data_IF_857845763950
#
_entry.id   IF_857845763950
#
_cell.length_a   1.000
_cell.length_b   1.000
_cell.length_c   1.000
_cell.angle_alpha   90.00
_cell.angle_beta   90.00
_cell.angle_gamma   90.00
#
_symmetry.space_group_name_H-M   'P 1'
#
loop_
_entity.id
_entity.type
_entity.pdbx_description
1 polymer ?
#
# COMPACT_ATOMS: atom_id res chain seq x y z
N UNK A 1 -12.28 33.01 -10.48
CA UNK A 1 -11.19 31.32 -10.48
C UNK A 1 -10.05 31.40 -10.65
N UNK A 2 -9.73 31.39 -9.19
CA UNK A 2 -7.74 30.67 -8.83
C UNK A 2 -7.93 29.63 -9.32
N UNK A 3 -6.53 29.48 -10.17
CA UNK A 3 -6.54 28.25 -10.38
C UNK A 3 -5.40 27.50 -9.11
N UNK A 4 -6.15 26.35 -8.41
CA UNK A 4 -4.76 25.33 -7.61
C UNK A 4 -3.60 25.41 -7.99
N UNK A 5 -2.29 26.06 -7.86
CA UNK A 5 -1.07 25.30 -8.17
C UNK A 5 -0.62 24.35 -7.17
N UNK A 6 -1.03 23.12 -8.01
CA UNK A 6 -0.74 21.80 -7.49
C UNK A 6 0.96 21.60 -6.96
N UNK A 7 1.62 22.10 -5.55
CA UNK A 7 3.13 22.18 -5.38
C UNK A 7 3.20 20.63 -5.78
N UNK A 8 4.07 20.91 -6.47
CA UNK A 8 5.08 19.58 -6.71
C UNK A 8 5.78 18.83 -5.25
N UNK A 9 4.96 17.25 -5.38
CA UNK A 9 5.59 16.57 -3.98
C UNK A 9 7.22 16.25 -4.72
N UNK A 10 8.30 16.80 -4.04
CA UNK A 10 9.70 16.77 -4.33
C UNK A 10 10.06 15.21 -3.72
N UNK A 11 9.13 14.74 -2.74
CA UNK A 11 9.69 13.72 -1.80
C UNK A 11 9.15 12.39 -2.45
N UNK A 12 8.17 12.37 -3.22
CA UNK A 12 7.82 11.21 -4.15
C UNK A 12 8.14 9.97 -4.40
N UNK A 13 9.71 10.51 -4.92
CA UNK A 13 10.88 9.72 -5.46
C UNK A 13 11.49 8.89 -4.11
N UNK A 14 11.74 9.51 -3.51
CA UNK A 14 12.53 8.86 -2.12
C UNK A 14 11.59 7.89 -1.47
N UNK A 15 10.24 8.49 -0.92
CA UNK A 15 9.09 7.53 -0.59
C UNK A 15 8.63 6.43 -1.13
N UNK A 16 8.79 6.21 -2.63
CA UNK A 16 8.84 5.10 -3.29
C UNK A 16 10.13 4.25 -3.61
N UNK A 17 11.24 4.97 -3.14
CA UNK A 17 12.37 3.89 -2.69
C UNK A 17 12.50 3.61 -1.64
N UNK A 18 11.79 3.94 -0.46
CA UNK A 18 11.54 3.34 0.75
C UNK A 18 10.80 2.36 0.58
N UNK A 19 9.84 2.19 0.16
CA UNK A 19 8.88 1.31 -0.13
C UNK A 19 9.43 0.14 -0.94
N UNK A 20 9.79 0.58 -1.93
CA UNK A 20 10.57 -0.62 -2.51
C UNK A 20 11.92 -1.34 -1.19
N UNK A 21 12.25 -0.61 -0.89
CA UNK A 21 13.58 -0.99 0.26
C UNK A 21 12.16 -2.05 1.15
N UNK A 22 11.72 -1.31 1.15
CA UNK A 22 10.83 -2.31 2.61
C UNK A 22 9.79 -3.38 2.00
N UNK A 23 9.34 -3.23 0.88
CA UNK A 23 8.84 -4.23 0.18
C UNK A 23 9.68 -5.71 -0.23
N UNK A 24 11.34 -5.54 -0.32
CA UNK A 24 12.15 -5.93 -0.73
C UNK A 24 12.48 -6.96 0.62
N UNK A 25 12.57 -6.02 1.36
CA UNK A 25 12.79 -6.98 3.29
C UNK A 25 12.35 -7.66 3.51
N UNK A 26 10.68 -7.25 3.37
CA UNK A 26 9.47 -8.69 3.58
C UNK A 26 9.19 -9.58 2.89
N UNK A 27 9.51 -9.25 1.37
CA UNK A 27 9.48 -10.22 0.93
C UNK A 27 10.29 -11.39 0.92
N UNK A 28 11.71 -11.12 1.18
CA UNK A 28 12.68 -12.00 1.86
C UNK A 28 12.40 -12.51 3.20
N UNK A 29 11.76 -11.66 4.18
CA UNK A 29 11.57 -11.66 5.42
C UNK A 29 13.28 -12.47 6.40
N UNK A 30 12.87 -12.82 7.53
CA UNK A 30 14.26 -13.06 8.12
C UNK A 30 14.93 -11.68 9.47
N UNK A 31 16.05 -12.20 9.63
CA UNK A 31 16.74 -11.24 10.39
C UNK A 31 17.24 -10.22 10.39
N UNK A 32 16.48 -8.70 10.28
CA UNK A 32 17.60 -7.36 9.90
C UNK A 32 18.07 -6.96 10.90
N UNK A 33 19.14 -5.99 10.65
CA UNK A 33 19.43 -4.93 11.05
C UNK A 33 19.04 -3.78 10.82
N UNK A 34 18.43 -3.04 11.79
CA UNK A 34 17.10 -1.43 10.90
C UNK A 34 17.35 -0.61 11.88
N UNK A 35 18.36 0.21 11.61
CA UNK A 35 18.88 1.62 12.40
C UNK A 35 19.25 1.10 14.00
N UNK A 36 20.05 -0.12 14.01
CA UNK A 36 20.76 -0.39 15.39
C UNK A 36 19.78 -1.28 16.28
N UNK A 37 18.72 -1.66 15.59
CA UNK A 37 17.48 -2.01 16.45
C UNK A 37 17.70 -3.88 15.38
N UNK A 38 17.39 -4.76 15.95
CA UNK A 38 17.61 -6.29 15.39
C UNK A 38 16.28 -6.50 15.28
N UNK A 39 15.55 -6.85 13.60
CA UNK A 39 13.95 -6.78 14.15
C UNK A 39 14.46 -8.36 12.99
N UNK A 40 13.16 -9.23 13.28
CA UNK A 40 12.99 -10.36 12.61
C UNK A 40 11.31 -10.02 11.73
N UNK A 41 11.58 -9.96 10.67
CA UNK A 41 10.26 -9.82 9.68
C UNK A 41 9.77 -11.09 8.98
N UNK A 42 8.54 -11.07 9.40
CA UNK A 42 7.84 -12.19 8.30
C UNK A 42 7.87 -12.43 7.39
N UNK A 43 8.00 -13.53 6.99
CA UNK A 43 7.79 -13.31 5.04
C UNK A 43 6.26 -12.83 4.69
N UNK A 44 6.16 -11.45 3.74
CA UNK A 44 4.84 -11.08 3.61
C UNK A 44 3.96 -12.52 3.18
N UNK A 45 2.48 -12.24 3.38
CA UNK A 45 1.65 -13.47 2.48
C UNK A 45 1.15 -12.46 1.66
N UNK A 46 0.66 -12.85 0.56
CA UNK A 46 -0.38 -12.31 -0.95
C UNK A 46 -1.19 -12.89 -1.27
N UNK A 47 -2.65 -11.71 -1.30
CA UNK A 47 -3.78 -12.22 -1.67
C UNK A 47 -3.83 -13.00 -2.71
N UNK A 48 -4.49 -13.52 -2.20
CA UNK A 48 -4.64 -15.03 -3.67
C UNK A 48 -5.74 -15.04 -4.31
N UNK A 49 -6.72 -13.53 -4.31
CA UNK A 49 -7.76 -13.39 -5.17
C UNK A 49 -8.31 -11.75 -4.71
N UNK A 50 -9.12 -11.42 -5.50
CA UNK A 50 -9.54 -9.82 -5.76
C UNK A 50 -10.61 -10.00 -4.21
N UNK A 51 -11.47 -11.21 -4.23
CA UNK A 51 -12.13 -11.30 -3.23
C UNK A 51 -12.19 -11.28 -1.61
N UNK A 52 -10.89 -12.07 -1.59
CA UNK A 52 -9.93 -11.56 -0.53
C UNK A 52 -9.36 -10.70 -0.37
N UNK A 53 -8.86 -9.36 -1.06
CA UNK A 53 -8.97 -8.19 -1.12
C UNK A 53 -10.08 -7.29 -0.23
N UNK A 54 -11.00 -7.67 -0.85
CA UNK A 54 -12.36 -7.11 -0.77
C UNK A 54 -12.88 -7.17 0.38
N UNK A 55 -12.84 -8.99 0.92
CA UNK A 55 -13.51 -8.95 2.41
C UNK A 55 -12.35 -8.39 3.75
N UNK A 56 -10.99 -8.50 3.59
CA UNK A 56 -10.06 -7.89 3.98
C UNK A 56 -10.34 -6.23 4.57
N UNK A 57 -10.40 -5.66 3.82
CA UNK A 57 -10.81 -3.86 3.44
C UNK A 57 -11.96 -3.85 4.48
N UNK A 58 -12.75 -4.53 3.96
CA UNK A 58 -14.43 -4.54 4.83
C UNK A 58 -14.05 -4.72 6.12
N UNK A 59 -13.65 -6.19 6.95
CA UNK A 59 -13.42 -6.19 7.73
C UNK A 59 -11.89 -5.30 8.40
N UNK A 60 -11.30 -4.45 7.84
CA UNK A 60 -10.62 -3.33 8.50
C UNK A 60 -11.66 -2.10 8.50
N UNK A 61 -12.41 -1.87 7.91
CA UNK A 61 -13.23 -0.92 7.99
C UNK A 61 -14.52 -1.13 9.40
N UNK A 62 -14.80 -2.09 9.44
CA UNK A 62 -14.87 -2.40 10.48
C UNK A 62 -14.33 -2.28 12.28
N UNK A 63 -13.03 -2.90 12.08
CA UNK A 63 -12.16 -2.30 12.91
C UNK A 63 -12.02 -1.17 13.37
N UNK A 64 -12.20 -0.55 12.50
CA UNK A 64 -11.48 1.49 12.88
C UNK A 64 -12.95 2.62 12.35
N UNK A 65 -13.70 1.87 13.02
CA UNK A 65 -14.69 3.01 13.06
C UNK A 65 -14.28 4.97 12.95
N UNK A 66 -14.90 4.89 11.56
CA UNK A 66 -14.73 6.26 10.88
C UNK A 66 -13.73 6.47 9.65
N UNK A 67 -12.95 5.23 9.43
CA UNK A 67 -12.44 5.13 7.88
C UNK A 67 -13.59 4.59 7.35
N UNK A 68 -13.30 5.63 6.16
CA UNK A 68 -14.35 5.36 5.08
C UNK A 68 -14.39 4.08 4.43
N UNK A 69 -15.52 2.45 3.97
CA UNK A 69 -15.22 2.15 3.20
C UNK A 69 -14.50 2.25 1.62
N UNK A 70 -14.03 1.44 0.80
CA UNK A 70 -13.32 1.66 0.05
C UNK A 70 -13.64 0.69 -1.19
N UNK A 71 -13.88 0.49 -2.10
CA UNK A 71 -14.12 -0.27 -3.55
C UNK A 71 -12.70 -0.98 -4.18
N UNK A 72 -12.59 -2.17 -4.16
CA UNK A 72 -11.18 -2.67 -4.55
C UNK A 72 -11.85 -3.13 -6.12
N UNK A 73 -10.96 -3.09 -6.75
CA UNK A 73 -10.73 -3.95 -8.40
C UNK A 73 -9.41 -3.90 -9.24
N UNK A 74 -9.31 -5.00 -10.09
CA UNK A 74 -8.63 -4.75 -11.31
C UNK A 74 -8.49 -3.55 -12.05
N UNK A 75 -7.18 -3.29 -12.09
CA UNK A 75 -7.02 -2.19 -12.93
C UNK A 75 -6.39 -3.01 -14.51
N UNK A 76 -6.49 -2.21 -15.07
CA UNK A 76 -5.94 -2.34 -16.88
C UNK A 76 -5.06 -2.60 -17.01
N UNK A 77 -3.88 -2.04 -16.17
CA UNK A 77 -2.49 -2.12 -16.40
C UNK A 77 -1.76 -2.92 -15.29
N UNK A 78 -0.24 -3.32 -15.72
CA UNK A 78 0.07 -4.44 -14.67
C UNK A 78 1.09 -3.69 -13.27
N UNK A 79 1.26 -2.28 -13.46
CA UNK A 79 2.25 -1.78 -13.07
C UNK A 79 2.41 -1.88 -11.35
N UNK A 80 1.64 -0.39 -11.21
CA UNK A 80 1.41 -0.38 -9.19
C UNK A 80 -0.19 -0.50 -8.98
N UNK A 81 -0.72 -0.41 -8.03
CA UNK A 81 -1.99 -0.02 -7.88
C UNK A 81 -2.20 1.38 -7.89
N UNK A 82 -3.04 2.05 -8.19
CA UNK A 82 -3.97 3.34 -8.61
C UNK A 82 -4.96 3.62 -7.18
N UNK A 83 -4.58 4.35 -6.35
CA UNK A 83 -5.36 5.24 -5.05
C UNK A 83 -6.00 6.65 -6.44
N UNK A 84 -7.23 6.45 -5.59
CA UNK A 84 -8.42 7.50 -5.70
C UNK A 84 -9.31 7.79 -4.48
N UNK A 85 -10.03 8.81 -4.74
CA UNK A 85 -10.96 9.08 -3.44
C UNK A 85 -12.30 7.38 -3.89
N UNK A 86 -12.01 6.81 -2.43
CA UNK A 86 -13.14 5.61 -2.63
C UNK A 86 -12.94 4.21 -3.26
N UNK A 87 -11.98 4.27 -3.70
CA UNK A 87 -11.26 2.93 -4.65
C UNK A 87 -9.60 2.71 -4.72
N UNK A 88 -9.64 1.88 -4.70
CA UNK A 88 -8.36 1.00 -4.45
C UNK A 88 -8.45 0.04 -6.04
N UNK A 89 -7.89 0.84 -6.72
CA UNK A 89 -7.45 -0.13 -8.58
C UNK A 89 -6.18 -1.36 -8.46
N UNK A 90 -5.96 -2.54 -7.90
CA UNK A 90 -4.90 -3.11 -8.40
C UNK A 90 -4.47 -4.01 -9.47
N UNK A 91 -3.37 -3.89 -9.70
CA UNK A 91 -2.55 -4.54 -11.12
C UNK A 91 -3.49 -6.39 -10.92
#
# INVERSE_FOLDING_TARGET
>A
MAGTTVQRDADRAAVYAAEDQWTAAIDRGGPIDFFGSRLQLPVQTRFGSLEAVERYVEHLATMHPGVPSVTVRHRKGKARAHYSAGVIAIP
#
